data_IF_670316679351
#
_entry.id   IF_670316679351
#
_cell.length_a   1.000
_cell.length_b   1.000
_cell.length_c   1.000
_cell.angle_alpha   90.00
_cell.angle_beta   90.00
_cell.angle_gamma   90.00
#
_symmetry.space_group_name_H-M   'P 1'
#
loop_
_entity.id
_entity.type
_entity.pdbx_description
1 polymer ?
#
# COMPACT_ATOMS: atom_id res chain seq x y z
N UNK A 1 -5.06 10.11 -12.10
CA UNK A 1 -4.39 11.26 -11.19
C UNK A 1 -3.07 11.70 -11.76
N UNK A 2 -3.22 13.18 -11.53
CA UNK A 2 -2.09 13.61 -11.97
C UNK A 2 -1.49 14.04 -11.01
N UNK A 3 0.29 13.75 -10.69
CA UNK A 3 0.77 13.85 -9.08
C UNK A 3 2.17 14.04 -9.86
N UNK A 4 2.95 15.26 -9.40
CA UNK A 4 4.15 15.61 -9.89
C UNK A 4 5.12 14.95 -8.55
N UNK A 5 4.25 14.60 -7.72
CA UNK A 5 5.58 13.55 -6.31
C UNK A 5 4.22 13.10 -5.24
N UNK A 6 4.65 11.42 -5.52
CA UNK A 6 4.15 10.58 -4.68
C UNK A 6 4.53 10.86 -2.87
N UNK A 7 3.87 12.11 -2.42
CA UNK A 7 3.82 12.13 -1.28
C UNK A 7 3.25 11.52 -0.24
N UNK A 8 2.86 11.70 1.11
CA UNK A 8 2.10 10.87 1.84
C UNK A 8 0.68 11.05 1.40
N UNK A 9 0.50 12.43 1.42
CA UNK A 9 -0.96 12.78 1.50
C UNK A 9 -1.55 11.82 -0.52
N UNK A 10 -0.62 12.32 -1.67
CA UNK A 10 -0.99 11.83 -2.83
C UNK A 10 -1.10 10.34 -3.05
N UNK A 11 -0.11 9.59 -1.66
CA UNK A 11 -0.49 8.45 -1.63
C UNK A 11 -1.89 8.06 -1.18
N UNK A 12 -1.98 8.66 -0.06
CA UNK A 12 -3.30 8.46 0.41
C UNK A 12 -4.78 8.92 -0.56
N UNK A 13 -4.78 9.85 -1.10
CA UNK A 13 -5.41 9.67 -1.96
C UNK A 13 -5.66 8.71 -3.35
N UNK A 14 -4.21 8.37 -3.33
CA UNK A 14 -4.41 6.96 -4.94
C UNK A 14 -4.33 5.97 -4.21
N UNK A 15 -4.52 5.70 -2.94
CA UNK A 15 -4.93 4.19 -2.39
C UNK A 15 -6.42 4.47 -2.07
N UNK A 16 -6.74 5.41 -1.70
CA UNK A 16 -8.41 5.83 -1.82
C UNK A 16 -9.46 5.85 -2.80
N UNK A 17 -8.53 6.01 -4.10
CA UNK A 17 -9.25 6.05 -5.52
C UNK A 17 -9.24 4.39 -5.82
N UNK A 18 -8.08 3.96 -5.66
CA UNK A 18 -7.99 2.10 -6.19
C UNK A 18 -8.64 1.19 -5.34
N UNK A 19 -9.06 1.59 -4.17
CA UNK A 19 -10.09 0.84 -2.95
C UNK A 19 -11.44 0.83 -3.16
N UNK A 20 -11.97 1.89 -3.35
CA UNK A 20 -13.13 2.38 -3.95
C UNK A 20 -13.52 1.83 -4.95
N UNK A 21 -12.86 0.96 -5.67
CA UNK A 21 -13.39 -0.51 -6.87
C UNK A 21 -14.20 0.19 -8.14
N UNK A 22 -14.88 1.66 -8.16
CA UNK A 22 -15.52 2.14 -9.13
C UNK A 22 -14.50 2.72 -9.99
N UNK A 23 -13.41 3.09 -9.52
CA UNK A 23 -12.32 3.26 -10.37
C UNK A 23 -11.21 3.13 -11.05
N UNK A 24 -11.04 2.98 -12.46
CA UNK A 24 -9.62 2.35 -12.77
C UNK A 24 -8.68 3.50 -12.67
N UNK A 25 -7.48 3.84 -11.93
CA UNK A 25 -6.32 4.56 -12.05
C UNK A 25 -5.22 4.75 -12.78
N UNK A 26 -5.58 5.52 -13.74
CA UNK A 26 -4.22 6.07 -14.27
C UNK A 26 -3.19 6.79 -13.52
N UNK A 27 -2.08 6.64 -13.33
CA UNK A 27 -0.89 7.71 -12.35
C UNK A 27 0.03 8.45 -13.78
N UNK A 28 -0.42 9.73 -13.56
CA UNK A 28 1.19 10.36 -14.67
C UNK A 28 1.67 10.69 -13.68
N UNK A 29 3.16 10.69 -13.34
CA UNK A 29 4.33 10.83 -12.52
C UNK A 29 5.67 11.27 -13.26
N UNK A 30 6.07 12.43 -12.71
CA UNK A 30 7.26 13.36 -13.18
C UNK A 30 8.48 12.50 -12.90
N UNK A 31 8.63 12.06 -11.25
CA UNK A 31 9.34 11.66 -10.87
C UNK A 31 8.85 10.29 -9.90
N UNK A 32 9.37 9.20 -9.56
CA UNK A 32 8.68 8.15 -8.87
C UNK A 32 10.63 7.14 -8.33
N UNK A 33 10.48 7.21 -6.98
CA UNK A 33 11.65 6.73 -6.47
C UNK A 33 11.17 5.29 -6.18
N UNK A 34 11.62 4.44 -5.40
CA UNK A 34 12.02 2.80 -5.24
C UNK A 34 10.70 2.89 -4.22
N UNK A 35 10.62 3.31 -3.25
CA UNK A 35 9.59 3.08 -2.23
C UNK A 35 8.37 3.54 -2.35
N UNK A 36 7.82 4.66 -3.27
CA UNK A 36 6.95 5.58 -4.33
C UNK A 36 6.65 4.11 -5.47
N UNK A 37 7.26 3.59 -5.80
CA UNK A 37 6.56 2.66 -6.63
C UNK A 37 6.28 1.30 -6.08
N UNK A 38 6.73 0.79 -5.13
CA UNK A 38 6.63 -0.59 -4.34
C UNK A 38 5.04 -0.10 -3.79
N UNK A 39 4.35 1.10 -3.43
CA UNK A 39 3.45 1.47 -2.77
C UNK A 39 2.61 1.59 -4.22
N UNK A 40 3.01 2.26 -4.77
CA UNK A 40 1.83 2.01 -6.41
C UNK A 40 1.36 0.72 -7.13
N UNK A 41 2.83 -0.40 -6.37
CA UNK A 41 2.43 -1.22 -6.77
C UNK A 41 1.51 -1.90 -5.87
N UNK A 42 1.13 -2.23 -4.83
CA UNK A 42 0.99 -2.45 -3.67
C UNK A 42 -0.40 -1.89 -3.47
N UNK A 43 -0.87 -0.70 -4.05
CA UNK A 43 -2.19 0.29 -3.95
C UNK A 43 -2.89 -0.85 -4.94
N UNK A 44 -2.56 -1.44 -6.37
CA UNK A 44 -3.03 -2.40 -7.49
C UNK A 44 -3.36 -0.81 -9.05
N UNK A 45 -2.24 -0.22 -8.59
CA UNK A 45 -2.55 1.45 -9.81
C UNK A 45 -2.18 0.17 -11.38
N UNK A 46 -3.29 0.42 -12.27
CA UNK A 46 -3.04 -0.30 -13.77
C UNK A 46 -2.33 0.20 -14.69
N UNK A 47 -2.18 1.48 -14.91
CA UNK A 47 -1.12 2.15 -15.13
C UNK A 47 -0.42 3.36 -15.42
N UNK A 48 0.79 3.25 -15.41
CA UNK A 48 1.35 4.57 -14.91
C UNK A 48 2.20 5.17 -16.36
N UNK A 49 2.30 6.77 -16.42
CA UNK A 49 2.95 7.22 -17.87
C UNK A 49 3.58 8.29 -17.12
N UNK A 50 5.15 8.25 -17.72
CA UNK A 50 6.01 9.43 -17.44
C UNK A 50 5.47 10.85 -17.95
N UNK A 51 5.41 11.99 -16.98
CA UNK A 51 4.94 12.86 -17.63
C UNK A 51 5.40 13.62 -18.71
N UNK A 52 6.90 13.50 -18.92
CA UNK A 52 7.57 13.64 -20.04
C UNK A 52 7.12 12.85 -21.21
N UNK A 53 6.36 11.88 -21.35
CA UNK A 53 6.06 11.48 -22.18
C UNK A 53 4.81 11.30 -22.38
N UNK A 54 3.49 11.58 -21.71
CA UNK A 54 2.36 11.43 -21.65
C UNK A 54 1.62 12.92 -23.19
N UNK A 55 1.98 12.00 -24.21
CA UNK A 55 1.27 12.61 -25.08
C UNK A 55 -0.55 12.58 -25.08
N UNK A 56 -1.26 13.25 -25.87
CA UNK A 56 -2.43 13.00 -25.66
C UNK A 56 -2.99 11.36 -26.35
N UNK A 57 -2.30 10.62 -27.15
CA UNK A 57 -2.49 9.56 -28.07
C UNK A 57 -2.35 8.32 -27.04
N UNK A 58 -1.00 8.50 -25.78
CA UNK A 58 -0.36 8.10 -25.27
C UNK A 58 -1.42 7.78 -23.58
N UNK A 59 -2.34 8.88 -23.30
CA UNK A 59 -3.15 8.78 -22.46
C UNK A 59 -4.29 8.59 -22.85
N UNK A 60 -4.74 8.36 -24.24
CA UNK A 60 -5.68 8.28 -24.58
C UNK A 60 -5.41 6.56 -24.73
N UNK A 61 -4.83 6.15 -24.37
CA UNK A 61 -4.21 4.50 -24.82
C UNK A 61 -4.19 4.20 -23.49
N UNK A 62 -3.04 4.48 -22.62
CA UNK A 62 -3.42 3.86 -21.04
C UNK A 62 -4.82 4.16 -20.41
N UNK A 63 -5.58 5.16 -20.54
CA UNK A 63 -6.99 5.22 -20.37
C UNK A 63 -7.85 4.01 -20.75
N UNK A 64 -7.75 3.93 -21.71
CA UNK A 64 -8.43 2.66 -22.16
C UNK A 64 -8.10 0.76 -22.01
N UNK A 65 -6.67 1.08 -22.08
CA UNK A 65 -6.09 0.27 -21.49
C UNK A 65 -6.38 -0.08 -20.30
N UNK A 66 -6.21 0.49 -19.22
CA UNK A 66 -6.94 0.92 -17.39
C UNK A 66 -8.11 0.21 -17.82
N UNK A 67 -9.35 0.42 -18.74
CA UNK A 67 -10.68 0.61 -18.64
C UNK A 67 -10.87 -1.08 -18.91
N UNK A 68 -9.64 -1.12 -19.33
CA UNK A 68 -9.95 -3.30 -19.46
C UNK A 68 -9.50 -4.40 -18.67
N UNK A 69 -8.62 -3.48 -17.73
CA UNK A 69 -7.91 -3.84 -16.56
C UNK A 69 -6.85 -4.71 -17.01
N UNK A 70 -6.46 -3.89 -18.20
CA UNK A 70 -4.90 -4.00 -18.80
C UNK A 70 -3.61 -3.15 -18.01
N UNK A 71 -2.71 -3.74 -17.15
CA UNK A 71 -2.08 -2.72 -17.17
C UNK A 71 -1.07 -2.63 -18.25
N UNK A 72 -0.59 -1.20 -18.09
CA UNK A 72 0.59 -0.54 -18.58
C UNK A 72 1.97 0.34 -17.55
N UNK A 73 2.86 -0.22 -18.40
CA UNK A 73 4.00 0.49 -17.15
C UNK A 73 5.16 0.71 -18.12
N UNK A 74 5.95 1.66 -18.23
CA UNK A 74 6.98 2.10 -18.55
C UNK A 74 8.06 1.27 -18.56
N UNK A 75 8.81 1.07 -19.37
CA UNK A 75 10.30 -0.46 -19.51
C UNK A 75 10.82 -0.07 -18.48
N UNK A 76 11.28 0.91 -18.34
CA UNK A 76 12.41 0.92 -17.35
C UNK A 76 12.00 1.27 -15.56
N UNK A 77 10.33 1.13 -15.30
CA UNK A 77 9.60 0.79 -14.04
C UNK A 77 9.63 -0.77 -14.29
N UNK A 78 9.20 -1.31 -15.41
CA UNK A 78 9.29 -2.46 -15.19
C UNK A 78 10.74 -3.49 -14.68
N UNK A 79 11.99 -2.89 -15.60
CA UNK A 79 13.43 -3.18 -15.11
C UNK A 79 13.28 -3.24 -13.24
N UNK A 80 13.47 -2.24 -12.84
CA UNK A 80 13.08 -1.48 -11.62
C UNK A 80 12.72 -2.40 -10.83
N UNK A 81 11.49 -3.01 -11.00
CA UNK A 81 10.45 -3.71 -10.14
C UNK A 81 11.28 -5.35 -10.33
N UNK A 82 11.44 -5.47 -11.61
CA UNK A 82 12.30 -7.13 -11.55
C UNK A 82 13.99 -7.37 -11.06
N UNK A 83 14.49 -6.07 -10.73
CA UNK A 83 15.49 -5.63 -9.67
C UNK A 83 15.27 -5.99 -8.50
N UNK A 84 14.07 -5.44 -7.96
CA UNK A 84 13.62 -5.04 -6.66
C UNK A 84 12.79 -6.38 -6.15
N UNK A 85 11.71 -7.19 -7.06
CA UNK A 85 11.53 -8.75 -6.86
C UNK A 85 12.38 -9.39 -6.16
N UNK A 86 14.01 -9.74 -7.42
CA UNK A 86 14.85 -10.16 -7.34
C UNK A 86 16.00 -9.98 -5.80
N UNK A 87 15.70 -8.50 -4.94
CA UNK A 87 16.57 -8.41 -3.91
C UNK A 87 15.55 -9.17 -2.84
N UNK A 88 14.29 -8.72 -2.48
CA UNK A 88 13.00 -9.17 -1.70
C UNK A 88 12.98 -10.76 -1.50
N UNK A 89 13.36 -11.68 -2.92
CA UNK A 89 13.56 -12.81 -2.86
C UNK A 89 14.64 -13.73 -2.24
N UNK A 90 15.72 -13.35 -2.03
CA UNK A 90 17.04 -13.01 -1.91
C UNK A 90 17.01 -13.18 -0.17
N UNK A 91 16.68 -11.79 -0.17
CA UNK A 91 16.40 -11.29 1.46
C UNK A 91 15.52 -12.06 2.35
N UNK A 92 14.41 -12.64 1.46
CA UNK A 92 13.72 -13.87 2.30
C UNK A 92 13.65 -14.90 2.36
N UNK A 93 15.05 -15.76 1.44
CA UNK A 93 15.44 -16.63 1.56
C UNK A 93 16.94 -16.82 2.54
N UNK A 94 17.53 -15.94 2.96
CA UNK A 94 18.64 -15.83 4.14
C UNK A 94 18.02 -15.42 5.49
N UNK A 95 16.69 -15.35 5.73
CA UNK A 95 15.85 -15.91 6.77
C UNK A 95 15.54 -16.99 6.89
N UNK A 96 16.35 -17.55 8.20
CA UNK A 96 16.36 -18.87 8.51
C UNK A 96 14.83 -19.48 9.35
N UNK A 97 14.33 -20.21 9.35
CA UNK A 97 13.43 -20.60 9.84
C UNK A 97 13.13 -20.76 10.99
N UNK A 98 12.77 -19.31 11.23
CA UNK A 98 12.68 -19.44 13.41
C UNK A 98 12.25 -18.18 13.84
N UNK A 99 10.94 -17.92 13.65
CA UNK A 99 11.59 -16.40 14.72
C UNK A 99 11.02 -15.22 14.10
N UNK A 100 9.54 -14.37 14.03
CA UNK A 100 9.54 -13.12 14.16
C UNK A 100 9.51 -12.55 12.12
N UNK A 101 8.11 -13.10 11.60
CA UNK A 101 7.66 -12.54 10.46
C UNK A 101 8.08 -11.19 10.05
N UNK A 102 9.05 -11.32 9.72
CA UNK A 102 9.69 -9.65 8.88
C UNK A 102 8.90 -9.22 8.04
N UNK A 103 8.64 -8.09 8.89
CA UNK A 103 7.72 -7.00 7.63
C UNK A 103 8.37 -6.68 6.34
N UNK A 104 7.90 -6.93 5.13
CA UNK A 104 7.70 -6.81 4.26
C UNK A 104 7.85 -5.07 4.57
N UNK A 105 8.42 -4.22 4.25
CA UNK A 105 8.27 -2.53 4.16
C UNK A 105 7.22 -2.61 3.40
N UNK A 106 6.02 -2.18 4.01
CA UNK A 106 4.97 -1.71 3.49
C UNK A 106 4.84 -0.66 3.44
N UNK A 107 4.94 0.44 2.33
CA UNK A 107 4.67 1.88 2.55
C UNK A 107 2.78 2.33 3.70
N UNK A 108 2.43 1.28 3.57
CA UNK A 108 0.97 1.38 4.29
C UNK A 108 0.80 0.34 5.88
N UNK A 109 -0.45 0.32 5.94
CA UNK A 109 -0.92 -0.61 6.75
C UNK A 109 -0.75 -2.17 6.15
N UNK A 110 -0.42 -3.35 6.83
CA UNK A 110 -0.31 -4.14 6.01
C UNK A 110 -1.34 -5.07 6.43
N UNK A 111 -2.39 -6.39 5.80
CA UNK A 111 -3.62 -6.44 5.76
C UNK A 111 -4.16 -6.86 7.51
N UNK A 112 -2.99 -7.17 7.88
CA UNK A 112 -3.53 -7.86 9.31
C UNK A 112 -3.31 -6.69 10.65
N UNK A 113 -3.04 -5.84 10.25
CA UNK A 113 -2.58 -4.41 10.87
C UNK A 113 -4.29 -3.79 10.32
N UNK A 114 -4.84 -3.53 9.63
CA UNK A 114 -5.81 -2.82 8.42
C UNK A 114 -7.38 -4.08 9.65
N UNK A 115 -7.66 -5.33 9.94
CA UNK A 115 -8.09 -6.37 10.61
C UNK A 115 -8.39 -5.74 12.20
N UNK A 116 -7.61 -5.21 12.58
CA UNK A 116 -7.05 -4.86 13.80
C UNK A 116 -7.92 -3.74 13.89
N UNK A 117 -7.36 -2.74 13.67
CA UNK A 117 -7.51 -1.26 13.40
C UNK A 117 -9.15 -0.82 12.82
N UNK A 118 -9.97 -1.95 12.25
CA UNK A 118 -11.39 -1.84 11.68
C UNK A 118 -11.89 -2.04 12.78
N UNK A 119 -11.72 -3.38 13.48
CA UNK A 119 -12.52 -3.81 14.79
C UNK A 119 -12.45 -2.53 15.79
N UNK A 120 -11.26 -2.11 16.01
CA UNK A 120 -11.05 -1.11 17.12
C UNK A 120 -11.92 0.52 16.42
N UNK A 121 -11.85 0.76 15.45
CA UNK A 121 -13.12 1.57 15.22
C UNK A 121 -14.30 1.31 15.07
N UNK A 122 -15.05 -0.02 14.94
CA UNK A 122 -16.31 -0.63 15.32
C UNK A 122 -16.51 -0.46 17.05
N UNK A 123 -15.39 -0.09 18.06
CA UNK A 123 -15.21 -0.06 19.05
C UNK A 123 -14.83 -1.09 20.03
N UNK A 124 -14.29 -2.31 19.05
CA UNK A 124 -13.85 -3.19 20.24
C UNK A 124 -12.77 -3.54 20.92
N UNK A 125 -12.59 -3.79 22.41
CA UNK A 125 -11.49 -4.20 22.98
C UNK A 125 -11.19 -5.46 22.48
N UNK A 126 -9.51 -5.18 23.26
CA UNK A 126 -8.19 -6.11 22.45
C UNK A 126 -8.57 -7.34 22.84
N UNK A 127 -9.71 -8.27 23.87
CA UNK A 127 -10.07 -9.65 24.20
C UNK A 127 -11.21 -9.42 23.16
N UNK A 128 -11.98 -8.81 22.48
CA UNK A 128 -13.19 -9.28 21.59
C UNK A 128 -12.49 -9.22 20.32
N UNK A 129 -10.97 -8.06 19.97
CA UNK A 129 -10.33 -8.60 18.91
C UNK A 129 -9.86 -9.90 18.58
N UNK A 130 -8.98 -10.13 19.95
CA UNK A 130 -8.58 -11.51 19.40
C UNK A 130 -9.31 -12.80 19.51
N UNK A 131 -10.64 -12.92 20.33
CA UNK A 131 -11.78 -13.20 19.89
C UNK A 131 -11.86 -13.58 18.50
N UNK A 132 -12.29 -12.57 17.90
CA UNK A 132 -12.82 -12.46 16.23
C UNK A 132 -11.72 -12.90 15.19
N UNK A 133 -10.37 -12.80 15.79
CA UNK A 133 -9.30 -13.05 15.03
C UNK A 133 -8.78 -14.29 14.96
N UNK A 134 -9.40 -14.86 16.10
CA UNK A 134 -8.75 -16.03 16.34
C UNK A 134 -6.92 -15.92 16.71
N UNK A 135 -6.60 -14.52 17.45
CA UNK A 135 -5.34 -14.78 17.66
C UNK A 135 -5.38 -14.03 19.53
N UNK A 136 -3.90 -14.52 19.88
CA UNK A 136 -3.57 -14.03 21.49
C UNK A 136 -4.10 -12.61 21.67
N UNK A 137 -4.33 -11.97 23.04
CA UNK A 137 -4.34 -10.25 23.26
C UNK A 137 -2.85 -10.12 22.88
N UNK A 138 -2.00 -10.77 23.41
CA UNK A 138 -0.26 -10.82 23.59
C UNK A 138 -0.15 -10.19 21.73
N UNK A 139 -0.70 -10.93 20.90
CA UNK A 139 -0.20 -10.87 19.33
C UNK A 139 -0.92 -9.46 18.86
N UNK A 140 -2.44 -9.48 19.46
CA UNK A 140 -3.17 -8.39 19.24
C UNK A 140 -2.38 -6.68 19.66
N UNK A 141 -1.73 -6.48 21.04
CA UNK A 141 -1.09 -5.66 21.39
C UNK A 141 0.10 -5.81 20.55
N UNK A 142 1.00 -6.48 20.02
CA UNK A 142 2.12 -6.96 19.23
C UNK A 142 1.73 -5.95 17.42
N UNK A 143 0.78 -6.58 17.54
CA UNK A 143 0.44 -6.00 15.90
C UNK A 143 0.42 -4.30 16.45
N UNK A 144 -0.66 -3.68 16.93
CA UNK A 144 -0.80 -2.54 17.67
C UNK A 144 0.35 -1.93 17.58
N UNK A 145 1.39 -2.07 18.40
CA UNK A 145 2.95 -1.73 18.61
C UNK A 145 3.55 -1.50 17.77
N UNK A 146 4.12 -2.21 16.78
CA UNK A 146 4.44 -2.75 15.53
C UNK A 146 3.94 -1.20 14.70
N UNK A 147 2.42 -1.54 14.80
CA UNK A 147 1.65 -0.23 13.42
C UNK A 147 2.03 0.91 14.11
N UNK A 148 1.99 1.03 15.37
CA UNK A 148 1.93 2.79 15.87
C UNK A 148 3.72 2.86 16.22
N UNK A 149 4.79 2.31 16.04
CA UNK A 149 5.96 2.60 16.09
C UNK A 149 6.64 2.96 14.64
N UNK A 150 5.89 1.57 13.91
CA UNK A 150 6.23 1.83 12.46
C UNK A 150 5.51 3.09 11.60
N UNK A 151 4.62 3.92 11.58
CA UNK A 151 3.87 4.66 11.17
C UNK A 151 4.11 5.95 11.65
N UNK A 152 4.78 6.06 13.30
CA UNK A 152 4.94 7.10 14.29
C UNK A 152 3.91 7.16 14.74
N UNK A 153 2.34 6.94 14.82
CA UNK A 153 1.26 6.85 15.42
C UNK A 153 1.34 7.12 16.90
N UNK A 154 0.54 7.93 17.59
CA UNK A 154 0.93 8.35 19.29
C UNK A 154 -0.11 7.61 19.94
N UNK A 155 -1.50 7.04 19.27
CA UNK A 155 -2.42 6.67 20.26
C UNK A 155 -3.04 5.69 19.22
N UNK A 156 -4.03 4.71 19.88
CA UNK A 156 -4.92 4.12 19.22
C UNK A 156 -6.24 4.40 18.24
N UNK A 157 -6.75 5.46 18.90
CA UNK A 157 -7.24 6.66 18.07
C UNK A 157 -6.94 7.37 16.95
N UNK A 158 -5.00 7.98 17.11
CA UNK A 158 -4.47 8.32 15.35
C UNK A 158 -4.36 6.98 15.06
N UNK A 159 -4.40 5.90 15.31
CA UNK A 159 -4.39 4.86 14.46
C UNK A 159 -5.75 4.66 13.25
N UNK A 160 -6.51 4.86 14.33
CA UNK A 160 -7.94 4.94 13.75
C UNK A 160 -8.36 6.22 12.38
N UNK A 161 -7.75 7.08 12.95
CA UNK A 161 -7.84 8.39 12.07
C UNK A 161 -7.04 8.20 11.00
N UNK A 162 -5.73 7.59 11.47
CA UNK A 162 -4.73 7.59 10.29
C UNK A 162 -5.13 6.47 8.81
N UNK A 163 -6.08 5.22 9.65
CA UNK A 163 -6.54 4.33 8.80
C UNK A 163 -7.67 5.22 7.84
N UNK A 164 -8.55 5.64 8.44
CA UNK A 164 -9.66 6.67 7.81
C UNK A 164 -9.23 7.38 6.60
N UNK A 165 -8.27 8.05 6.84
CA UNK A 165 -7.61 9.34 6.21
C UNK A 165 -6.96 8.75 4.98
N UNK A 166 -6.74 7.04 5.28
CA UNK A 166 -5.79 6.88 4.40
C UNK A 166 -6.09 5.67 3.37
N UNK A 167 -7.95 5.59 3.83
CA UNK A 167 -8.83 4.72 2.54
C UNK A 167 -8.82 3.27 3.46
N UNK A 168 -8.17 3.30 4.82
CA UNK A 168 -8.22 1.64 4.92
C UNK A 168 -9.26 1.21 5.29
N UNK A 169 -10.17 2.02 6.16
CA UNK A 169 -11.46 1.87 6.96
C UNK A 169 -12.30 2.60 6.45
#
# INVERSE_FOLDING_TARGET
MLVDRLDDVAGAELRRLVRCGEQRVVLIASELREPELMAVVEYGVQAILWRHQATPQKLLHAVHSAARGEGELPPDLINRLMTQLGQLRRSALDSSPGGSGTLVPTLGMAPREVDVVRLIAEGLDTKQISEKLAYSERTVKNVLHALMTRLQLQNRAHAVAYALREGYI
#
